data_IF_237002804094
#
_entry.id   IF_237002804094
#
_cell.length_a   1.000
_cell.length_b   1.000
_cell.length_c   1.000
_cell.angle_alpha   90.00
_cell.angle_beta   90.00
_cell.angle_gamma   90.00
#
_symmetry.space_group_name_H-M   'P 1'
#
loop_
_entity.id
_entity.type
_entity.pdbx_description
1 polymer ?
#
# COMPACT_ATOMS: atom_id res chain seq x y z
N UNK A 1 1.76 14.25 -14.22
CA UNK A 1 1.44 13.47 -12.72
C UNK A 1 1.83 12.19 -13.07
N UNK A 2 2.21 10.96 -12.70
CA UNK A 2 1.97 9.14 -12.65
C UNK A 2 0.94 9.25 -13.20
N UNK A 3 -0.17 9.64 -12.06
CA UNK A 3 -1.10 9.06 -12.38
C UNK A 3 -2.26 9.57 -13.13
N UNK A 4 -1.69 10.19 -14.16
CA UNK A 4 -2.47 10.81 -15.18
C UNK A 4 -3.18 9.84 -16.17
N UNK A 5 -4.58 9.81 -16.12
CA UNK A 5 -5.18 8.75 -17.09
C UNK A 5 -4.79 9.38 -18.69
N UNK A 6 -4.50 10.48 -19.18
CA UNK A 6 -3.97 10.97 -20.56
C UNK A 6 -3.06 11.08 -20.64
N UNK A 7 -1.92 10.16 -20.40
CA UNK A 7 -0.53 9.40 -20.49
C UNK A 7 -0.51 8.33 -21.42
N UNK A 8 -2.03 8.07 -21.83
CA UNK A 8 -2.20 6.04 -22.56
C UNK A 8 -1.16 5.46 -22.56
N UNK A 9 -1.14 5.25 -21.12
CA UNK A 9 -0.14 4.18 -20.12
C UNK A 9 -1.16 3.23 -19.43
N UNK A 10 -0.82 1.42 -19.87
CA UNK A 10 -1.79 0.70 -19.11
C UNK A 10 -1.80 0.62 -17.72
N UNK A 11 -3.05 0.38 -17.04
CA UNK A 11 -2.67 0.52 -15.65
C UNK A 11 -1.49 -0.33 -14.66
N UNK A 12 -1.15 -1.28 -15.86
CA UNK A 12 0.08 -2.38 -14.97
C UNK A 12 1.42 -1.35 -15.02
N UNK A 13 1.78 -0.53 -15.91
CA UNK A 13 2.75 0.34 -16.19
C UNK A 13 2.85 1.66 -15.53
N UNK A 14 1.68 2.19 -15.11
CA UNK A 14 1.37 2.91 -14.25
C UNK A 14 1.61 2.83 -12.57
N UNK A 15 1.09 1.37 -12.58
CA UNK A 15 1.38 1.41 -11.33
C UNK A 15 2.85 1.04 -10.59
N UNK A 16 3.35 0.22 -11.86
CA UNK A 16 5.27 -0.03 -11.70
C UNK A 16 5.91 1.29 -11.93
N UNK A 17 5.72 2.23 -12.37
CA UNK A 17 6.09 3.80 -12.26
C UNK A 17 5.68 4.01 -10.64
N UNK A 18 4.67 3.56 -10.53
CA UNK A 18 4.46 4.42 -9.20
C UNK A 18 5.05 3.80 -7.65
N UNK A 19 5.44 2.53 -7.95
CA UNK A 19 5.82 1.68 -6.68
C UNK A 19 7.42 2.57 -7.03
N UNK A 20 7.91 2.77 -8.45
CA UNK A 20 9.72 2.77 -8.80
C UNK A 20 9.91 3.68 -7.48
N UNK A 21 8.81 5.14 -7.92
CA UNK A 21 8.66 6.26 -7.41
C UNK A 21 8.39 6.87 -5.94
N UNK A 22 7.68 5.60 -5.52
CA UNK A 22 7.59 5.45 -3.89
C UNK A 22 8.64 5.16 -3.16
N UNK A 23 9.36 3.94 -4.08
CA UNK A 23 10.41 3.46 -3.26
C UNK A 23 11.33 4.05 -3.33
N UNK A 24 11.61 4.88 -4.25
CA UNK A 24 12.75 5.51 -4.69
C UNK A 24 12.84 7.31 -3.61
N UNK A 25 11.68 7.75 -3.56
CA UNK A 25 10.99 8.92 -2.87
C UNK A 25 11.05 8.35 -1.07
N UNK A 26 11.25 6.80 -0.40
CA UNK A 26 10.81 6.54 0.48
C UNK A 26 12.58 6.64 0.97
N UNK A 27 13.65 6.08 0.47
CA UNK A 27 14.91 5.81 0.05
C UNK A 27 15.50 6.99 0.36
N UNK A 28 14.79 8.22 0.01
CA UNK A 28 15.93 9.24 0.51
C UNK A 28 15.24 10.04 1.30
N UNK A 29 13.72 10.45 1.50
CA UNK A 29 12.90 10.68 2.75
C UNK A 29 12.75 9.98 3.91
N UNK A 30 12.90 8.90 3.92
CA UNK A 30 12.38 7.81 4.83
C UNK A 30 13.17 7.29 6.06
N UNK A 31 14.90 8.21 5.95
CA UNK A 31 15.76 8.28 6.80
C UNK A 31 14.75 8.94 7.91
N UNK A 32 14.02 10.14 8.03
CA UNK A 32 13.45 10.77 9.01
C UNK A 32 13.05 9.53 9.93
N UNK A 33 12.53 10.18 10.86
CA UNK A 33 11.98 9.38 11.97
C UNK A 33 10.27 9.94 11.66
N UNK A 34 10.13 10.76 11.31
CA UNK A 34 8.75 11.49 11.23
C UNK A 34 7.89 10.29 10.81
N UNK A 35 7.21 9.63 11.37
CA UNK A 35 6.33 8.46 11.18
C UNK A 35 4.56 9.09 10.87
N UNK A 36 4.65 10.58 11.66
CA UNK A 36 3.09 10.61 12.00
C UNK A 36 2.58 11.11 10.75
N UNK A 37 3.36 11.34 9.49
CA UNK A 37 2.60 12.18 8.56
C UNK A 37 2.82 10.90 7.35
N UNK A 38 3.52 9.69 7.62
CA UNK A 38 3.56 8.43 6.94
C UNK A 38 2.10 7.73 6.88
N UNK A 39 0.80 7.54 7.31
CA UNK A 39 -0.13 6.95 7.32
C UNK A 39 -1.14 7.60 6.72
N UNK A 40 -1.19 9.25 6.56
CA UNK A 40 -1.43 10.77 6.10
C UNK A 40 -1.25 10.24 4.22
N UNK A 41 -0.07 10.13 4.27
CA UNK A 41 0.21 10.00 2.63
C UNK A 41 0.19 8.58 2.05
N UNK A 42 -0.27 7.35 3.00
CA UNK A 42 -0.39 6.43 2.61
C UNK A 42 -2.03 6.65 2.08
N UNK A 43 -2.53 7.05 2.86
CA UNK A 43 -4.11 7.12 2.92
C UNK A 43 -4.47 8.01 1.42
N UNK A 44 -3.59 8.93 1.09
CA UNK A 44 -3.52 10.02 -0.16
C UNK A 44 -3.31 9.31 -1.14
N UNK A 45 -2.13 8.50 -1.27
CA UNK A 45 -2.12 7.50 -2.33
C UNK A 45 -2.90 6.56 -2.46
N UNK A 46 -3.97 6.07 -1.97
CA UNK A 46 -4.61 5.28 -1.73
C UNK A 46 -5.70 5.69 -2.46
N UNK A 47 -5.89 6.82 -2.09
CA UNK A 47 -7.40 7.46 -2.68
C UNK A 47 -6.49 8.27 -3.86
N UNK A 48 -5.79 8.66 -4.42
CA UNK A 48 -5.60 8.84 -5.88
C UNK A 48 -5.51 7.51 -6.84
N UNK A 49 -5.10 6.87 -6.48
CA UNK A 49 -5.25 5.43 -7.10
C UNK A 49 -6.55 5.15 -7.54
N UNK A 50 -7.40 5.49 -6.51
CA UNK A 50 -8.88 4.97 -6.39
C UNK A 50 -9.21 5.80 -7.48
N UNK A 51 -8.92 7.17 -7.38
CA UNK A 51 -9.67 8.42 -8.63
C UNK A 51 -8.93 8.02 -9.86
N UNK A 52 -7.94 7.13 -10.14
CA UNK A 52 -7.25 6.91 -11.41
C UNK A 52 -8.14 5.91 -11.61
N UNK A 53 -8.54 4.25 -11.52
CA UNK A 53 -10.23 3.64 -11.55
C UNK A 53 -10.97 4.51 -11.96
N UNK A 54 -11.36 5.00 -11.25
CA UNK A 54 -12.71 5.80 -11.20
C UNK A 54 -13.16 6.33 -12.65
N UNK A 55 -11.85 7.21 -13.18
CA UNK A 55 -11.81 8.26 -13.78
C UNK A 55 -11.46 7.09 -15.24
N UNK A 56 -10.95 5.86 -15.18
CA UNK A 56 -10.81 4.94 -16.24
C UNK A 56 -12.15 4.51 -16.59
N UNK A 57 -13.41 3.96 -16.04
CA UNK A 57 -14.36 3.31 -15.88
C UNK A 57 -15.30 4.94 -16.21
N UNK A 58 -15.29 5.41 -17.64
CA UNK A 58 -15.52 6.83 -17.60
C UNK A 58 -17.07 6.95 -17.91
N UNK A 59 -18.11 6.06 -18.30
CA UNK A 59 -19.01 6.00 -18.36
C UNK A 59 -20.05 5.41 -17.02
N UNK A 60 -20.95 5.78 -16.71
CA UNK A 60 -21.81 5.25 -15.51
C UNK A 60 -21.96 3.96 -15.36
N UNK A 61 -22.31 3.56 -16.63
CA UNK A 61 -22.86 1.70 -16.98
C UNK A 61 -21.56 0.97 -16.48
N UNK A 62 -20.11 1.54 -16.74
CA UNK A 62 -19.00 0.84 -16.64
C UNK A 62 -18.67 0.49 -15.23
N UNK A 63 -18.98 2.46 -14.40
CA UNK A 63 -19.09 2.55 -13.09
C UNK A 63 -20.02 1.48 -12.33
N UNK A 64 -21.36 1.20 -12.65
CA UNK A 64 -22.07 0.00 -12.36
C UNK A 64 -21.88 -1.42 -12.38
N UNK A 65 -21.69 -1.69 -13.46
CA UNK A 65 -20.47 -3.25 -13.78
C UNK A 65 -19.35 -3.56 -13.04
N UNK A 66 -18.51 -2.36 -13.26
CA UNK A 66 -17.26 -2.99 -12.36
C UNK A 66 -17.22 -3.05 -11.25
N UNK A 67 -18.24 -1.73 -10.09
CA UNK A 67 -18.91 -1.90 -8.83
C UNK A 67 -19.51 -3.00 -8.17
N UNK A 68 -20.23 -3.68 -8.71
CA UNK A 68 -21.32 -4.56 -8.52
C UNK A 68 -20.40 -6.25 -8.52
N UNK A 69 -19.56 -5.87 -9.73
CA UNK A 69 -18.42 -7.07 -9.99
C UNK A 69 -17.88 -7.18 -8.87
N UNK A 70 -17.10 -6.08 -7.87
CA UNK A 70 -16.49 -6.26 -6.56
C UNK A 70 -17.14 -6.26 -5.49
N UNK A 71 -18.51 -6.74 -5.77
CA UNK A 71 -19.43 -6.80 -4.24
C UNK A 71 -20.28 -5.96 -3.87
N UNK A 72 -20.26 -4.79 -4.21
CA UNK A 72 -21.11 -3.89 -3.85
C UNK A 72 -22.51 -3.99 -4.46
N UNK A 73 -23.73 -4.09 -3.49
CA UNK A 73 -25.16 -3.68 -3.82
C UNK A 73 -25.68 -3.12 -4.70
N UNK A 74 -26.25 -3.65 -5.25
CA UNK A 74 -26.72 -3.24 -6.69
C UNK A 74 -27.44 -1.07 -6.18
N UNK A 75 -28.51 -1.59 -5.63
CA UNK A 75 -29.26 -0.60 -5.13
C UNK A 75 -28.17 1.06 -4.40
N UNK A 76 -27.04 0.58 -3.67
CA UNK A 76 -25.81 1.46 -3.65
C UNK A 76 -25.30 2.07 -4.73
N UNK A 77 -24.77 1.18 -5.38
CA UNK A 77 -24.26 1.40 -6.51
C UNK A 77 -24.82 2.19 -8.16
N UNK A 78 -26.38 1.95 -7.49
CA UNK A 78 -27.35 3.24 -8.39
C UNK A 78 -27.00 4.71 -7.72
N UNK A 79 -27.25 4.80 -6.31
CA UNK A 79 -26.69 5.83 -5.67
C UNK A 79 -25.81 6.62 -5.47
N UNK A 80 -24.46 5.95 -6.07
CA UNK A 80 -23.14 6.17 -6.33
C UNK A 80 -23.16 6.57 -7.58
N UNK A 81 -23.54 6.19 -8.32
CA UNK A 81 -23.59 6.79 -9.79
C UNK A 81 -23.64 7.46 -10.45
N UNK A 82 -25.29 7.94 -10.01
CA UNK A 82 -25.87 9.28 -10.14
C UNK A 82 -25.41 10.71 -9.31
N UNK A 83 -24.67 10.38 -8.87
CA UNK A 83 -23.51 11.61 -7.82
C UNK A 83 -22.97 12.22 -9.15
N UNK A 84 -23.32 13.51 -9.05
CA UNK A 84 -22.48 14.58 -10.07
C UNK A 84 -21.44 15.04 -9.24
N UNK A 85 -21.32 14.86 -7.84
CA UNK A 85 -20.11 15.39 -7.28
C UNK A 85 -18.83 14.84 -7.85
N UNK A 86 -17.34 15.63 -8.01
CA UNK A 86 -16.20 15.44 -8.37
C UNK A 86 -15.30 14.16 -8.03
N UNK A 87 -14.62 13.71 -8.75
CA UNK A 87 -14.12 12.61 -9.13
C UNK A 87 -13.49 12.41 -8.12
N UNK A 88 -12.75 13.22 -7.32
CA UNK A 88 -11.78 13.37 -5.89
C UNK A 88 -12.95 12.64 -4.68
N UNK A 89 -14.01 13.37 -4.57
CA UNK A 89 -15.12 13.31 -4.09
C UNK A 89 -15.42 11.74 -3.50
N UNK A 90 -15.50 11.15 -4.99
CA UNK A 90 -16.00 10.14 -5.27
C UNK A 90 -15.34 8.69 -5.06
N UNK A 91 -13.99 9.18 -5.13
CA UNK A 91 -12.55 8.28 -4.72
C UNK A 91 -12.44 7.97 -3.00
N UNK A 92 -13.07 8.89 -2.39
CA UNK A 92 -12.77 9.38 -0.92
C UNK A 92 -14.13 8.43 -0.47
N UNK A 93 -15.48 8.41 -1.31
CA UNK A 93 -16.47 7.27 -0.60
C UNK A 93 -16.39 6.23 0.33
N UNK A 94 -17.45 5.49 1.10
CA UNK A 94 -17.05 4.17 1.71
C UNK A 94 -17.47 3.74 0.67
N UNK A 95 -18.52 3.89 -0.54
CA UNK A 95 -18.56 2.28 -1.55
C UNK A 95 -17.63 2.44 -2.17
N UNK A 96 -16.78 3.60 -2.71
CA UNK A 96 -15.29 3.50 -3.71
C UNK A 96 -14.57 2.48 -2.72
N UNK A 97 -14.03 2.89 -1.39
CA UNK A 97 -13.34 2.24 -0.32
C UNK A 97 -13.54 1.33 -0.45
N UNK A 98 -14.78 0.53 -0.02
CA UNK A 98 -15.30 -0.74 0.09
C UNK A 98 -14.83 -1.77 -1.19
N UNK A 99 -15.41 -1.37 -2.11
CA UNK A 99 -15.48 -2.29 -3.93
C UNK A 99 -13.49 -1.91 -3.91
N UNK A 100 -13.11 -1.05 -3.89
CA UNK A 100 -11.25 -0.85 -3.86
C UNK A 100 -10.88 -0.92 -2.92
N UNK A 101 -10.28 -2.02 -2.02
CA UNK A 101 -10.34 -2.43 -0.55
C UNK A 101 -8.84 -1.96 -0.61
N UNK A 102 -8.36 -1.86 0.74
CA UNK A 102 -6.89 -2.01 0.64
C UNK A 102 -5.67 -3.39 -0.04
N UNK A 103 -6.47 -4.31 0.60
CA UNK A 103 -6.22 -5.65 -0.18
C UNK A 103 -5.96 -6.25 -1.33
N UNK A 104 -7.16 -5.27 -2.33
CA UNK A 104 -7.60 -5.19 -3.54
C UNK A 104 -6.59 -4.37 -4.11
N UNK A 105 -6.32 -3.65 -3.50
CA UNK A 105 -5.28 -2.47 -3.95
C UNK A 105 -3.39 -3.55 -4.29
N UNK A 106 -3.43 -3.92 -2.69
CA UNK A 106 -2.41 -4.84 -2.82
C UNK A 106 -1.56 -5.41 -3.81
N UNK A 107 -3.33 -6.21 -3.89
CA UNK A 107 -2.79 -7.32 -5.19
C UNK A 107 -2.96 -6.79 -6.31
N UNK A 108 -3.11 -5.65 -6.48
CA UNK A 108 -3.10 -4.83 -8.14
C UNK A 108 -1.17 -4.24 -8.14
N UNK A 109 -0.48 -4.76 -7.26
CA UNK A 109 0.83 -4.06 -6.29
C UNK A 109 0.72 -2.29 -6.27
N UNK A 110 -0.24 -1.71 -5.93
CA UNK A 110 0.08 -0.75 -5.20
C UNK A 110 0.76 -0.56 -4.13
N UNK A 111 1.94 0.26 -3.87
CA UNK A 111 2.88 0.06 -2.44
C UNK A 111 2.34 0.97 -1.65
N UNK A 112 2.33 0.29 -0.34
CA UNK A 112 2.25 0.98 0.93
C UNK A 112 3.32 1.61 1.73
N UNK A 113 3.11 3.12 1.68
CA UNK A 113 4.27 3.69 1.87
C UNK A 113 4.50 3.81 3.54
N UNK A 114 3.24 3.10 4.29
CA UNK A 114 3.60 2.66 5.93
C UNK A 114 4.28 1.46 6.13
N UNK A 115 3.91 0.45 4.86
CA UNK A 115 4.62 -1.25 5.20
C UNK A 115 5.82 -0.67 5.29
N UNK A 116 6.73 0.02 3.38
CA UNK A 116 8.01 0.08 3.47
C UNK A 116 8.45 0.81 4.32
N UNK A 117 7.97 1.80 5.03
CA UNK A 117 8.59 2.33 6.08
C UNK A 117 8.50 1.87 7.20
N UNK A 118 7.64 1.04 8.09
CA UNK A 118 8.22 -0.22 8.42
C UNK A 118 9.53 -0.83 8.60
N UNK A 119 9.30 -1.93 7.21
CA UNK A 119 10.16 -2.38 6.91
C UNK A 119 11.71 -1.96 6.81
N UNK A 120 11.84 -0.60 6.24
CA UNK A 120 13.45 -0.35 6.49
C UNK A 120 13.76 0.28 8.19
N UNK A 121 12.89 0.38 8.46
CA UNK A 121 13.28 1.09 10.14
C UNK A 121 13.41 -0.40 10.75
N UNK A 122 12.49 -1.04 10.95
CA UNK A 122 12.38 -2.07 11.72
C UNK A 122 12.65 -3.72 10.93
N UNK A 123 12.43 -4.28 9.68
CA UNK A 123 12.96 -4.85 9.36
C UNK A 123 14.28 -5.36 9.63
N UNK A 124 15.21 -5.12 9.49
CA UNK A 124 16.56 -5.30 9.80
C UNK A 124 16.93 -6.01 11.24
N UNK A 125 15.91 -5.01 12.23
CA UNK A 125 16.16 -5.35 13.63
C UNK A 125 15.72 -6.96 13.85
N UNK A 126 14.93 -7.53 13.10
CA UNK A 126 14.36 -9.16 13.47
C UNK A 126 15.32 -9.93 12.64
N UNK A 127 15.93 -9.62 11.91
CA UNK A 127 17.36 -10.42 11.20
C UNK A 127 18.40 -10.63 12.12
N UNK A 128 18.97 -9.48 12.60
CA UNK A 128 19.89 -9.67 13.93
C UNK A 128 19.63 -10.43 15.22
N UNK A 129 18.39 -11.13 15.73
CA UNK A 129 17.45 -11.52 16.57
C UNK A 129 17.02 -12.92 16.16
N UNK A 130 18.39 -14.03 15.63
CA UNK A 130 18.14 -15.20 15.76
C UNK A 130 18.40 -15.89 16.70
N UNK A 131 17.39 -16.57 17.31
CA UNK A 131 17.75 -17.09 18.39
C UNK A 131 18.02 -18.60 18.73
N UNK A 132 18.67 -19.24 17.17
CA UNK A 132 19.41 -20.14 17.42
C UNK A 132 20.54 -19.93 17.22
N UNK A 133 21.64 -18.46 16.83
CA UNK A 133 22.57 -18.10 16.61
C UNK A 133 22.97 -16.99 18.37
N UNK A 134 22.09 -17.25 18.73
CA UNK A 134 22.50 -16.84 20.20
C UNK A 134 23.21 -18.20 21.44
N UNK A 135 22.13 -18.93 20.57
CA UNK A 135 22.51 -20.59 21.26
C UNK A 135 23.36 -21.14 21.20
N UNK A 136 23.75 -21.08 20.02
CA UNK A 136 25.52 -21.41 19.34
C UNK A 136 26.56 -20.73 20.40
N UNK A 137 26.07 -18.85 20.47
CA UNK A 137 27.42 -18.47 21.30
C UNK A 137 27.40 -19.09 22.84
N UNK A 138 26.45 -19.40 23.42
CA UNK A 138 26.49 -20.15 24.93
C UNK A 138 27.13 -21.29 24.84
N UNK A 139 27.22 -22.07 23.90
CA UNK A 139 27.94 -23.27 24.47
C UNK A 139 29.25 -23.36 24.81
N UNK A 140 29.64 -22.33 23.62
CA UNK A 140 31.34 -22.42 23.56
C UNK A 140 32.11 -21.66 24.62
N UNK A 141 31.82 -21.41 26.08
CA UNK A 141 32.24 -20.75 27.23
C UNK A 141 32.34 -22.12 28.22
N UNK A 142 31.82 -23.00 27.90
CA UNK A 142 31.78 -24.44 28.84
C UNK A 142 33.61 -24.79 28.41
N UNK A 143 34.79 -24.19 28.38
CA UNK A 143 36.00 -25.15 27.91
C UNK A 143 36.29 -25.41 29.66
N UNK A 144 37.28 -26.77 29.30
CA UNK A 144 37.64 -27.86 30.65
C UNK A 144 38.42 -26.47 31.66
N UNK A 145 38.14 -25.47 31.78
CA UNK A 145 38.83 -24.72 32.54
C UNK A 145 38.87 -24.72 34.22
N UNK A 146 37.41 -25.07 34.03
CA UNK A 146 37.14 -24.74 35.06
C UNK A 146 36.68 -26.07 36.56
N UNK A 147 37.48 -26.54 36.55
CA UNK A 147 38.27 -27.82 37.33
C UNK A 147 39.25 -27.58 37.69
N UNK A 148 38.46 -26.45 38.89
CA UNK A 148 39.57 -26.35 40.13
C UNK A 148 39.08 -26.74 41.86
N UNK A 149 39.44 -27.47 42.23
CA UNK A 149 39.41 -28.19 43.77
C UNK A 149 38.56 -27.56 44.37
#
# INVERSE_FOLDING_TARGET
>A
AITSRSRGVSTYCMLSELRRYVVGWLNYFGISQAYREIPAMDQWLRRRVRLYYWKQWKRARARRRNLIRLGIHPAEVYKATRSHRGYWWMAGTSIVQRALDTRWLTERGVPSIRQQWIEMHYGQRNEQFDPAAANLTGTARCGPACRVV
#
